data_IF_751217355554
#
_entry.id   IF_751217355554
#
_cell.length_a   1.000
_cell.length_b   1.000
_cell.length_c   1.000
_cell.angle_alpha   90.00
_cell.angle_beta   90.00
_cell.angle_gamma   90.00
#
_symmetry.space_group_name_H-M   'P 1'
#
loop_
_entity.id
_entity.type
_entity.pdbx_description
1 polymer ?
#
# COMPACT_ATOMS: atom_id res chain seq x y z
N UNK A 1 2.19 -9.31 -8.44
CA UNK A 1 0.89 -9.75 -8.63
C UNK A 1 0.94 -10.83 -9.50
N UNK A 2 1.53 -10.92 -10.64
CA UNK A 2 1.89 -11.93 -11.61
C UNK A 2 1.70 -13.67 -11.27
N UNK A 3 2.69 -13.67 -10.32
CA UNK A 3 3.09 -15.15 -9.36
C UNK A 3 2.02 -15.42 -8.96
N UNK A 4 0.91 -14.61 -8.16
CA UNK A 4 -0.32 -14.70 -7.12
C UNK A 4 -1.27 -15.44 -8.25
N UNK A 5 -1.57 -14.47 -9.36
CA UNK A 5 -2.84 -15.00 -10.15
C UNK A 5 -2.68 -16.29 -10.75
N UNK A 6 -1.03 -16.49 -11.19
CA UNK A 6 -0.69 -17.72 -12.11
C UNK A 6 -0.31 -19.23 -11.01
N UNK A 7 -0.26 -18.77 -9.90
CA UNK A 7 0.13 -19.58 -8.92
C UNK A 7 -1.38 -20.13 -8.01
N UNK A 8 -2.10 -19.74 -8.09
CA UNK A 8 -3.87 -19.88 -7.02
C UNK A 8 -4.83 -19.82 -8.42
N UNK A 9 -4.72 -19.38 -9.26
CA UNK A 9 -5.89 -19.29 -10.95
C UNK A 9 -5.12 -20.01 -11.88
N UNK A 10 -4.34 -19.65 -12.07
CA UNK A 10 -3.92 -20.59 -13.71
C UNK A 10 -4.55 -20.06 -14.51
N UNK A 11 -4.77 -18.45 -14.43
CA UNK A 11 -4.86 -17.79 -15.89
C UNK A 11 -3.64 -17.63 -16.79
N UNK A 12 -4.69 -18.02 -18.47
CA UNK A 12 -3.25 -17.61 -18.97
C UNK A 12 -3.49 -15.78 -19.33
N UNK A 13 -1.45 -15.41 -19.74
CA UNK A 13 -1.16 -14.74 -19.28
C UNK A 13 -1.80 -13.19 -19.99
N UNK A 14 -2.32 -13.64 -21.11
CA UNK A 14 -3.16 -12.61 -22.24
C UNK A 14 -4.80 -11.69 -21.97
N UNK A 15 -5.35 -12.60 -20.79
CA UNK A 15 -6.15 -12.42 -20.24
C UNK A 15 -6.54 -11.51 -18.65
N UNK A 16 -5.06 -11.54 -18.56
CA UNK A 16 -4.61 -10.66 -17.25
C UNK A 16 -3.89 -9.66 -17.70
N UNK A 17 -3.83 -8.93 -18.38
CA UNK A 17 -3.00 -7.83 -19.31
C UNK A 17 -4.42 -6.91 -18.57
N UNK A 18 -5.54 -6.94 -18.66
CA UNK A 18 -6.65 -6.10 -18.26
C UNK A 18 -6.43 -5.92 -16.81
N UNK A 19 -6.60 -6.87 -16.45
CA UNK A 19 -7.13 -7.07 -14.49
C UNK A 19 -5.81 -6.39 -14.19
N UNK A 20 -4.14 -6.52 -14.36
CA UNK A 20 -3.25 -6.44 -14.20
C UNK A 20 -3.08 -4.12 -14.55
N UNK A 21 -4.00 -3.88 -14.72
CA UNK A 21 -4.06 -2.54 -15.01
C UNK A 21 -5.08 -1.65 -14.09
N UNK A 22 -6.21 -2.05 -13.76
CA UNK A 22 -7.38 -2.39 -12.62
C UNK A 22 -6.16 -1.46 -11.63
N UNK A 23 -5.43 -2.08 -10.45
CA UNK A 23 -4.83 -1.39 -9.81
C UNK A 23 -3.92 0.06 -9.51
N UNK A 24 -3.48 -0.34 -11.00
CA UNK A 24 -2.63 1.14 -11.19
C UNK A 24 -3.72 2.25 -11.80
N UNK A 25 -4.69 2.34 -12.17
CA UNK A 25 -5.91 3.22 -12.46
C UNK A 25 -6.38 3.67 -11.11
N UNK A 26 -6.72 2.66 -10.30
CA UNK A 26 -7.17 3.30 -8.82
C UNK A 26 -6.23 3.53 -7.81
N UNK A 27 -5.10 3.22 -7.98
CA UNK A 27 -3.37 4.06 -7.81
C UNK A 27 -3.95 5.28 -8.20
N UNK A 28 -3.44 5.87 -8.72
CA UNK A 28 -4.06 6.91 -9.59
C UNK A 28 -5.03 7.91 -8.73
N UNK A 29 -6.12 7.27 -9.44
CA UNK A 29 -7.28 7.80 -8.56
C UNK A 29 -7.23 8.28 -7.11
N UNK A 30 -6.61 7.18 -6.33
CA UNK A 30 -6.21 7.59 -5.35
C UNK A 30 -5.52 8.67 -4.85
N UNK A 31 -4.47 8.26 -5.69
CA UNK A 31 -3.49 9.96 -5.73
C UNK A 31 -4.25 11.20 -5.53
N UNK A 32 -4.89 11.60 -6.66
CA UNK A 32 -5.62 12.43 -7.06
C UNK A 32 -6.72 12.58 -6.31
N UNK A 33 -7.24 12.08 -5.29
CA UNK A 33 -8.40 12.22 -4.40
C UNK A 33 -7.65 12.59 -3.00
N UNK A 34 -6.43 11.58 -2.84
CA UNK A 34 -5.53 11.90 -1.77
C UNK A 34 -4.59 13.84 -1.82
N UNK A 35 -5.00 14.03 -2.55
CA UNK A 35 -4.29 15.87 -3.23
C UNK A 35 -5.28 16.74 -2.72
N UNK A 36 -6.42 16.59 -3.57
CA UNK A 36 -7.62 16.99 -3.29
C UNK A 36 -8.11 17.17 -1.91
N UNK A 37 -8.02 16.29 -0.83
CA UNK A 37 -8.34 15.85 0.28
C UNK A 37 -7.40 16.70 0.99
N UNK A 38 -6.00 16.44 0.70
CA UNK A 38 -5.46 17.63 1.03
C UNK A 38 -5.57 19.22 1.58
N UNK A 39 -5.41 19.59 0.21
CA UNK A 39 -5.78 20.95 0.01
C UNK A 39 -7.22 21.28 0.49
N UNK A 40 -8.43 20.43 0.33
CA UNK A 40 -9.91 20.83 1.34
C UNK A 40 -9.50 20.69 2.43
N UNK A 41 -8.97 19.69 3.47
CA UNK A 41 -8.67 19.59 4.57
C UNK A 41 -7.66 21.05 5.32
N UNK A 42 -6.81 21.82 4.66
CA UNK A 42 -5.88 22.72 4.80
C UNK A 42 -6.74 23.97 4.50
N UNK A 43 -7.09 24.11 3.27
CA UNK A 43 -7.69 25.31 3.05
C UNK A 43 -9.11 25.90 4.08
N UNK A 44 -9.16 24.95 4.70
CA UNK A 44 -10.57 25.24 4.92
C UNK A 44 -10.17 25.55 7.10
N UNK A 45 -9.16 25.52 7.17
CA UNK A 45 -8.33 25.13 8.50
C UNK A 45 -8.79 24.13 9.30
N UNK A 46 -9.18 23.07 8.63
CA UNK A 46 -9.88 22.11 9.88
C UNK A 46 -9.12 21.13 10.53
N UNK A 47 -7.83 21.34 9.68
CA UNK A 47 -6.27 20.55 10.07
C UNK A 47 -4.85 21.46 10.15
N UNK A 48 -4.24 21.13 10.50
CA UNK A 48 -2.79 21.74 10.05
C UNK A 48 -1.91 20.60 9.11
N UNK A 49 -1.28 21.53 8.60
CA UNK A 49 -0.70 21.00 7.32
C UNK A 49 0.16 19.52 8.11
N UNK A 50 0.85 19.09 9.23
CA UNK A 50 1.37 18.24 9.18
C UNK A 50 0.24 17.42 10.33
N UNK A 51 -0.79 17.04 10.69
CA UNK A 51 -2.56 16.59 11.34
C UNK A 51 -2.79 15.85 9.84
N UNK A 52 -2.59 16.70 8.45
CA UNK A 52 -3.17 16.18 7.51
C UNK A 52 -2.65 15.18 6.90
N UNK A 53 -1.07 15.35 6.28
CA UNK A 53 -0.64 14.79 6.41
C UNK A 53 -0.20 12.88 6.76
N UNK A 54 -0.70 13.49 8.11
CA UNK A 54 -0.40 12.40 9.18
C UNK A 54 -1.53 11.40 8.93
N UNK A 55 -2.34 11.73 8.65
CA UNK A 55 -4.03 11.42 8.57
C UNK A 55 -3.65 10.67 7.11
N UNK A 56 -3.52 11.12 6.47
CA UNK A 56 -3.39 10.63 4.69
C UNK A 56 -2.46 9.98 4.85
N UNK A 57 -0.92 9.83 5.73
CA UNK A 57 -0.21 8.51 5.60
C UNK A 57 -1.01 7.31 6.70
N UNK A 58 -1.60 7.53 7.56
CA UNK A 58 -2.52 6.39 7.87
C UNK A 58 -3.61 6.01 7.12
N UNK A 59 -4.52 6.97 6.28
CA UNK A 59 -5.44 5.96 5.91
C UNK A 59 -4.41 5.05 4.82
N UNK A 60 -3.74 5.97 4.21
CA UNK A 60 -2.54 5.13 3.11
C UNK A 60 -1.67 3.80 3.73
N UNK A 61 -1.87 3.65 4.67
CA UNK A 61 -0.66 2.06 5.25
C UNK A 61 -1.61 1.00 6.02
N UNK A 62 -3.04 1.97 6.84
CA UNK A 62 -3.88 1.10 7.97
C UNK A 62 -5.10 0.47 6.52
N UNK A 63 -5.50 1.07 5.79
CA UNK A 63 -6.02 0.88 4.93
C UNK A 63 -5.80 -0.28 3.93
N UNK A 64 -4.49 -0.06 3.21
CA UNK A 64 -4.22 -1.80 2.48
C UNK A 64 -3.46 -2.80 3.67
N UNK A 65 -3.37 -2.19 4.70
CA UNK A 65 -3.13 -3.73 5.85
C UNK A 65 -4.37 -4.29 6.00
N UNK A 66 -5.20 -3.64 6.38
CA UNK A 66 -6.78 -4.25 6.74
C UNK A 66 -7.53 -4.75 5.14
N UNK A 67 -6.67 -4.42 4.37
CA UNK A 67 -7.21 -5.27 3.32
C UNK A 67 -6.41 -6.30 2.75
N UNK A 68 -5.25 -6.77 3.08
CA UNK A 68 -4.36 -7.67 3.35
C UNK A 68 -4.61 -8.35 4.33
N UNK A 69 -5.04 -8.46 5.49
CA UNK A 69 -5.65 -8.88 6.70
C UNK A 69 -6.91 -10.09 6.40
N UNK A 70 -8.08 -9.18 5.47
CA UNK A 70 -9.21 -9.62 4.95
C UNK A 70 -8.53 -10.76 3.89
N UNK A 71 -7.72 -10.67 3.10
CA UNK A 71 -7.02 -11.35 2.49
C UNK A 71 -6.55 -12.62 2.44
N UNK A 72 -5.42 -12.48 3.79
CA UNK A 72 -5.20 -13.99 4.58
C UNK A 72 -5.72 -14.74 4.94
N UNK A 73 -6.96 -13.94 5.84
CA UNK A 73 -8.34 -14.86 6.67
C UNK A 73 -8.93 -15.14 5.51
N UNK A 74 -9.14 -14.46 4.15
CA UNK A 74 -9.85 -15.33 3.22
C UNK A 74 -9.68 -16.75 2.40
N UNK A 75 -7.86 -16.50 2.37
CA UNK A 75 -7.42 -17.37 1.48
C UNK A 75 -7.05 -19.03 2.81
N UNK A 76 -7.60 -19.88 2.24
CA UNK A 76 -7.83 -21.16 2.86
C UNK A 76 -5.80 -21.65 2.89
N UNK A 77 -5.84 -21.62 4.05
CA UNK A 77 -4.07 -22.20 4.33
C UNK A 77 -4.05 -23.52 3.94
N UNK A 78 -3.54 -23.34 2.53
CA UNK A 78 -3.27 -25.04 2.02
C UNK A 78 -4.28 -26.12 1.58
N UNK A 79 -4.65 -26.62 0.19
CA UNK A 79 -5.27 -27.66 -0.05
C UNK A 79 -6.55 -27.60 0.25
N UNK A 80 -7.87 -28.21 -0.30
CA UNK A 80 -9.37 -29.14 -0.12
C UNK A 80 -9.98 -27.73 0.01
N UNK A 81 -10.81 -27.23 -1.25
CA UNK A 81 -12.27 -27.28 -1.51
C UNK A 81 -13.19 -27.08 -0.51
N UNK A 82 -14.66 -26.63 -1.22
CA UNK A 82 -15.63 -26.83 -1.19
C UNK A 82 -16.70 -25.66 -0.31
N UNK A 83 -17.17 -24.61 -0.83
CA UNK A 83 -18.46 -24.05 -0.73
C UNK A 83 -18.93 -22.73 -1.57
N UNK A 84 -17.51 -22.32 -2.07
CA UNK A 84 -18.05 -21.10 -2.45
C UNK A 84 -17.32 -20.96 -3.76
N UNK A 85 -18.32 -20.71 -5.27
CA UNK A 85 -18.13 -20.37 -6.68
C UNK A 85 -16.91 -19.95 -6.95
N UNK A 86 -15.61 -20.71 -7.28
CA UNK A 86 -14.22 -20.22 -7.63
C UNK A 86 -14.28 -18.37 -8.31
N UNK A 87 -14.99 -18.18 -8.99
CA UNK A 87 -15.27 -16.71 -9.61
C UNK A 87 -15.27 -15.59 -8.61
N UNK A 88 -16.27 -16.20 -7.02
CA UNK A 88 -16.40 -14.99 -6.37
C UNK A 88 -15.13 -14.46 -5.45
N UNK A 89 -14.28 -15.73 -5.24
CA UNK A 89 -13.35 -15.84 -4.33
C UNK A 89 -12.45 -14.76 -5.04
N UNK A 90 -12.76 -15.44 -6.79
CA UNK A 90 -11.67 -14.44 -7.63
C UNK A 90 -11.58 -12.96 -7.53
N UNK A 91 -12.94 -12.39 -7.47
CA UNK A 91 -13.47 -11.13 -7.37
C UNK A 91 -13.11 -10.56 -6.64
N UNK A 92 -13.62 -10.64 -5.24
CA UNK A 92 -13.24 -10.29 -4.04
C UNK A 92 -11.97 -9.95 -3.48
N UNK A 93 -10.96 -11.05 -4.01
CA UNK A 93 -9.42 -10.61 -4.24
C UNK A 93 -8.82 -9.81 -5.37
N UNK A 94 -9.61 -10.16 -6.42
CA UNK A 94 -9.30 -8.90 -7.28
C UNK A 94 -9.69 -7.29 -6.97
N UNK A 95 -10.83 -7.39 -6.25
CA UNK A 95 -11.27 -5.68 -5.49
C UNK A 95 -10.80 -5.51 -4.48
N UNK A 96 -9.87 -6.45 -3.51
CA UNK A 96 -9.33 -6.22 -2.21
C UNK A 96 -8.07 -5.62 -2.71
N UNK A 97 -7.52 -5.97 -4.10
CA UNK A 97 -6.32 -5.60 -4.29
C UNK A 97 -6.38 -4.42 -4.92
N UNK A 98 -7.26 -4.03 -5.65
CA UNK A 98 -7.59 -2.78 -6.47
C UNK A 98 -7.76 -1.88 -5.27
N UNK A 99 -8.80 -1.86 -4.29
CA UNK A 99 -8.81 -1.47 -3.23
C UNK A 99 -7.07 -0.81 -2.46
N UNK A 100 -6.60 -1.77 -2.15
CA UNK A 100 -5.01 -2.09 -1.59
C UNK A 100 -4.32 -0.79 -2.16
N UNK A 101 -4.42 -0.50 -3.50
CA UNK A 101 -3.71 0.01 -4.45
C UNK A 101 -4.36 1.68 -4.36
N UNK A 102 -5.77 1.86 -4.55
CA UNK A 102 -6.14 2.85 -4.61
C UNK A 102 -5.49 3.50 -2.99
N UNK A 103 -5.94 2.72 -1.88
CA UNK A 103 -5.36 3.43 -0.49
C UNK A 103 -4.40 3.81 -0.40
N UNK A 104 -3.11 3.00 -1.00
CA UNK A 104 -1.85 3.13 -1.25
C UNK A 104 -1.64 4.33 -1.89
N UNK A 105 -2.46 4.93 -2.80
CA UNK A 105 -2.35 6.24 -3.33
C UNK A 105 -1.98 7.63 -2.58
N UNK A 106 -3.05 7.10 -1.26
CA UNK A 106 -3.23 8.35 -0.37
C UNK A 106 -1.59 8.31 0.27
N UNK A 107 -0.59 7.18 0.22
CA UNK A 107 0.83 7.77 0.73
C UNK A 107 1.24 9.01 0.26
N UNK A 108 0.56 9.17 -1.57
CA UNK A 108 1.07 10.40 -1.72
C UNK A 108 0.84 11.67 -1.15
N UNK A 109 -0.57 12.02 -0.98
CA UNK A 109 -0.38 13.03 0.29
C UNK A 109 -0.29 13.19 1.61
N UNK A 110 0.43 11.96 2.31
CA UNK A 110 1.32 11.95 3.32
C UNK A 110 2.46 12.05 3.42
N UNK A 111 3.25 11.03 3.21
CA UNK A 111 4.65 10.95 3.28
C UNK A 111 5.61 11.68 1.67
N UNK A 112 4.77 11.58 1.07
CA UNK A 112 5.57 12.34 -0.18
C UNK A 112 5.41 13.71 -0.44
N UNK A 113 4.08 14.63 0.02
CA UNK A 113 3.87 16.00 0.37
C UNK A 113 4.72 16.57 1.16
N UNK A 114 4.81 15.51 2.38
CA UNK A 114 5.83 16.02 3.50
C UNK A 114 7.08 15.80 3.40
N UNK A 115 7.95 16.08 2.53
CA UNK A 115 9.04 16.48 2.00
C UNK A 115 9.40 17.77 1.20
N UNK A 116 8.45 17.93 0.38
CA UNK A 116 7.90 19.09 0.28
C UNK A 116 7.65 20.20 1.32
N UNK A 117 6.74 19.68 2.11
CA UNK A 117 6.50 21.11 3.14
C UNK A 117 7.52 21.05 4.38
N UNK A 118 8.89 19.96 4.12
CA UNK A 118 9.86 20.11 5.58
C UNK A 118 11.18 21.07 5.09
N UNK A 119 11.67 20.96 3.39
CA UNK A 119 12.58 21.63 2.91
C UNK A 119 12.06 21.96 1.47
N UNK A 120 11.80 22.85 0.71
CA UNK A 120 10.55 23.46 -0.31
C UNK A 120 12.59 23.06 -1.23
N UNK A 121 13.37 23.61 -1.27
CA UNK A 121 14.71 23.86 -2.20
C UNK A 121 15.35 22.17 -2.25
N UNK A 122 15.30 21.12 -1.27
CA UNK A 122 15.94 19.81 -1.06
C UNK A 122 15.07 19.04 -0.77
N UNK A 123 13.45 19.20 -1.35
CA UNK A 123 12.40 18.02 -1.15
C UNK A 123 13.05 16.69 -2.45
N UNK A 124 13.42 17.35 -3.69
CA UNK A 124 14.05 16.23 -4.63
C UNK A 124 14.41 15.41 -4.34
N UNK A 125 16.08 16.07 -3.34
CA UNK A 125 16.79 14.99 -2.67
C UNK A 125 16.87 14.35 -1.56
N UNK A 126 15.87 14.92 -0.39
CA UNK A 126 14.89 14.17 0.47
C UNK A 126 14.36 13.02 -0.42
N UNK A 127 13.36 13.15 -1.05
CA UNK A 127 12.66 11.91 -1.49
C UNK A 127 13.47 11.59 -2.45
N UNK A 128 14.22 11.65 -3.40
CA UNK A 128 15.47 10.28 -3.78
C UNK A 128 16.17 9.77 -2.54
N UNK A 129 16.79 10.54 -2.02
CA UNK A 129 17.25 9.66 -0.37
C UNK A 129 16.72 8.77 0.18
N UNK A 130 15.11 9.28 0.48
CA UNK A 130 14.34 7.90 1.41
C UNK A 130 13.90 6.79 0.03
N UNK A 131 13.62 6.95 -1.19
CA UNK A 131 12.92 6.31 -2.00
C UNK A 131 14.10 5.02 -2.25
N UNK A 132 15.75 5.68 -2.53
CA UNK A 132 16.67 4.81 -2.32
C UNK A 132 16.84 3.81 -1.60
N UNK A 133 17.05 4.68 -0.04
CA UNK A 133 16.54 3.37 1.03
C UNK A 133 15.63 2.82 1.09
N UNK A 134 14.40 3.15 0.68
CA UNK A 134 13.50 2.59 0.81
C UNK A 134 13.54 0.88 -0.09
N UNK A 135 14.32 0.99 -1.29
CA UNK A 135 14.40 0.56 -2.27
C UNK A 135 15.30 -0.80 -2.18
N UNK A 136 16.02 -0.17 -0.87
CA UNK A 136 17.38 -1.33 -0.70
C UNK A 136 16.12 -2.68 0.23
N UNK A 137 15.85 -1.72 1.17
CA UNK A 137 14.99 -2.49 2.24
C UNK A 137 13.75 -3.29 1.20
N UNK A 138 13.31 -2.54 0.53
CA UNK A 138 12.36 -3.89 -0.48
C UNK A 138 12.99 -5.02 -1.10
N UNK A 139 13.86 -4.58 -1.38
CA UNK A 139 14.86 -6.19 -2.26
C UNK A 139 15.13 -7.19 -1.09
N UNK A 140 15.34 -6.94 -0.22
CA UNK A 140 15.71 -7.26 1.15
C UNK A 140 14.62 -7.64 1.79
N UNK A 141 13.27 -7.30 1.82
CA UNK A 141 12.03 -7.76 2.26
C UNK A 141 11.45 -9.12 0.72
N UNK A 142 11.66 -8.10 -0.04
CA UNK A 142 11.42 -10.17 -1.64
C UNK A 142 11.91 -10.76 -0.97
N UNK A 143 13.02 -10.52 -0.99
CA UNK A 143 13.84 -12.20 -0.48
C UNK A 143 13.44 -13.14 1.12
N UNK A 144 13.05 -11.93 1.59
CA UNK A 144 12.23 -12.64 3.00
C UNK A 144 10.97 -13.18 2.89
N UNK A 145 10.01 -12.62 2.22
CA UNK A 145 8.81 -13.16 1.11
C UNK A 145 9.16 -14.74 0.68
N UNK A 146 10.12 -14.29 -0.14
CA UNK A 146 10.29 -15.99 -0.79
C UNK A 146 10.84 -16.83 -0.26
N UNK A 147 11.70 -16.59 0.45
CA UNK A 147 12.13 -18.03 1.81
C UNK A 147 10.63 -17.82 2.72
N UNK A 148 9.84 -17.08 3.22
CA UNK A 148 8.73 -17.54 4.12
C UNK A 148 7.98 -18.03 3.13
N UNK A 149 7.54 -18.42 1.68
CA UNK A 149 6.89 -18.53 1.01
C UNK A 149 7.48 -20.06 0.56
N UNK A 150 8.37 -20.30 0.58
CA UNK A 150 8.92 -21.49 0.25
C UNK A 150 9.09 -22.60 1.43
N UNK A 151 9.24 -21.76 2.74
CA UNK A 151 8.94 -23.18 3.86
C UNK A 151 7.36 -22.95 4.51
N UNK A 152 6.86 -22.18 4.25
CA UNK A 152 5.60 -22.41 4.35
C UNK A 152 4.05 -22.42 3.63
N UNK A 153 4.55 -22.33 2.17
CA UNK A 153 3.60 -22.47 0.96
C UNK A 153 2.30 -21.69 1.33
N UNK A 154 2.00 -20.53 2.14
CA UNK A 154 0.93 -19.66 2.64
C UNK A 154 1.44 -18.23 2.84
N UNK A 155 0.07 -17.66 1.72
CA UNK A 155 0.48 -16.85 1.15
C UNK A 155 -0.26 -15.58 2.30
N UNK A 156 -0.90 -16.14 3.33
CA UNK A 156 -1.43 -15.76 4.49
C UNK A 156 -0.30 -14.82 5.40
N UNK A 157 0.68 -15.64 5.58
CA UNK A 157 1.75 -15.56 6.72
C UNK A 157 2.28 -14.34 5.76
N UNK A 158 2.42 -13.98 4.39
CA UNK A 158 3.25 -13.06 4.17
C UNK A 158 2.52 -11.74 3.59
N UNK A 159 0.96 -12.03 3.80
CA UNK A 159 0.09 -10.85 3.85
C UNK A 159 0.11 -10.19 5.01
N UNK A 160 0.32 -11.21 6.09
CA UNK A 160 -0.21 -10.77 7.96
C UNK A 160 1.61 -9.94 7.84
N UNK A 161 2.85 -10.26 7.35
CA UNK A 161 3.98 -9.39 7.32
C UNK A 161 3.54 -8.40 7.07
N UNK A 162 3.76 -8.47 5.95
CA UNK A 162 2.98 -6.73 5.01
C UNK A 162 2.31 -6.17 5.50
N UNK A 163 1.24 -6.61 6.24
CA UNK A 163 0.09 -5.83 7.23
C UNK A 163 0.90 -5.41 8.55
N UNK A 164 1.70 -5.83 9.16
CA UNK A 164 2.16 -5.91 10.14
C UNK A 164 3.51 -4.82 10.01
N UNK A 165 3.86 -4.75 9.30
CA UNK A 165 5.27 -3.43 8.52
C UNK A 165 4.22 -2.09 8.34
N UNK A 166 3.15 -2.17 7.25
CA UNK A 166 2.18 -1.27 7.12
C UNK A 166 1.92 -0.40 8.48
N UNK A 167 1.37 -1.39 9.27
CA UNK A 167 0.89 -0.44 11.14
C UNK A 167 2.32 -0.04 11.58
N UNK A 168 3.07 -0.68 11.43
CA UNK A 168 4.45 -0.13 12.05
C UNK A 168 4.63 1.00 11.86
N UNK A 169 5.09 0.67 10.34
CA UNK A 169 5.15 2.35 9.85
C UNK A 169 4.17 3.81 9.62
N UNK A 170 3.24 3.44 9.80
CA UNK A 170 2.41 4.50 10.07
C UNK A 170 2.42 4.79 11.68
N UNK A 171 2.70 4.04 12.81
CA UNK A 171 2.69 4.34 13.73
C UNK A 171 3.96 5.50 14.06
N UNK A 172 5.01 4.60 13.27
CA UNK A 172 6.22 5.85 13.43
C UNK A 172 6.20 6.73 12.93
N UNK A 173 5.42 7.08 11.61
CA UNK A 173 5.07 8.27 10.97
C UNK A 173 4.29 8.78 11.70
N UNK A 174 3.50 8.56 12.27
CA UNK A 174 1.79 9.85 13.13
C UNK A 174 2.81 10.29 14.49
N UNK A 175 4.03 9.35 15.27
CA UNK A 175 4.64 9.63 16.18
C UNK A 175 5.94 11.02 15.95
N UNK A 176 6.33 10.47 14.95
CA UNK A 176 7.96 11.27 14.28
C UNK A 176 8.14 12.08 13.51
N UNK A 177 6.68 12.05 12.60
CA UNK A 177 6.77 12.94 11.43
C UNK A 177 5.96 14.53 11.65
N UNK A 178 7.19 15.36 11.40
CA UNK A 178 6.57 16.66 11.27
C UNK A 178 6.29 17.49 9.79
N UNK A 179 5.61 18.45 9.33
CA UNK A 179 5.21 19.13 8.38
C UNK A 179 5.50 20.55 8.00
N UNK A 180 6.53 21.36 9.03
CA UNK A 180 6.91 22.51 9.21
C UNK A 180 7.84 22.49 8.69
N UNK A 181 8.24 23.35 7.84
CA UNK A 181 9.59 23.82 7.01
C UNK A 181 10.85 23.98 8.16
N UNK A 182 12.06 23.00 7.89
CA UNK A 182 12.71 23.13 8.74
C UNK A 182 14.36 23.68 8.10
N UNK A 183 14.31 24.13 6.83
CA UNK A 183 15.64 24.45 6.16
C UNK A 183 14.70 25.59 4.79
N UNK A 184 15.35 26.46 4.78
CA UNK A 184 15.15 27.76 3.72
C UNK A 184 15.95 27.58 2.23
#
# INVERSE_FOLDING_TARGET
MPRYYNSEFGLDVRSSSFLSVLPWLAMAAGTNISGWLADFLINRKLLSTSHTRKLLQVVGSAGPAICLLYLAWGTPNGQEGKGVPQQAQLTNAVVLLVLTMALLGFQAGGFASTHQDIATRLASVLFGTTNASASLAGSAFVYAVGVILDRTQSWARVFELIASCCLTSAAIFVVFATSEPQFD
#
